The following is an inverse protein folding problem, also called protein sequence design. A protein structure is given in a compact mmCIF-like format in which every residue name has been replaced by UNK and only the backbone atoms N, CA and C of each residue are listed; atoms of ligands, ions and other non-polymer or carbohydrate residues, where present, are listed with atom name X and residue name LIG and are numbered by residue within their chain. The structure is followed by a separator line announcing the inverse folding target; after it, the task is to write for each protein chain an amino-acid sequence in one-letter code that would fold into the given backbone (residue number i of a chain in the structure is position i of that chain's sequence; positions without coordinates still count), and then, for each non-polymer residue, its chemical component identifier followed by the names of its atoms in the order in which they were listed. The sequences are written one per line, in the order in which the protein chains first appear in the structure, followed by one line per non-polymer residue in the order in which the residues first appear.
data_IF_481363388348
#
_entry.id   IF_481363388348
#
_cell.length_a   1.000
_cell.length_b   1.000
_cell.length_c   1.000
_cell.angle_alpha   90.00
_cell.angle_beta   90.00
_cell.angle_gamma   90.00
#
_symmetry.space_group_name_H-M   'P 1'
#
loop_
_entity.id
_entity.type
_entity.pdbx_description
1 polymer ?
#
# COMPACT_ATOMS: atom_id res chain seq x y z
N UNK A 1 -4.05 -11.96 -29.29
CA UNK A 1 -3.21 -12.24 -28.52
C UNK A 1 -2.66 -13.42 -28.56
N UNK A 2 -1.07 -12.84 -29.02
CA UNK A 2 0.31 -14.13 -28.93
C UNK A 2 0.50 -14.29 -27.37
N UNK A 3 1.46 -15.12 -27.15
CA UNK A 3 1.79 -15.35 -25.84
C UNK A 3 3.18 -14.68 -25.47
N UNK A 4 4.06 -14.07 -26.46
CA UNK A 4 4.54 -12.73 -26.45
C UNK A 4 3.71 -11.56 -25.87
N UNK A 5 2.85 -11.18 -26.70
CA UNK A 5 2.09 -9.76 -25.57
C UNK A 5 1.56 -10.20 -24.55
N UNK A 6 0.62 -11.85 -24.33
CA UNK A 6 0.32 -11.46 -23.06
C UNK A 6 1.26 -11.26 -21.90
N UNK A 7 2.79 -11.77 -21.76
CA UNK A 7 3.88 -11.80 -21.18
C UNK A 7 4.20 -10.67 -21.18
N UNK A 8 4.51 -9.37 -22.17
CA UNK A 8 4.90 -8.27 -21.74
C UNK A 8 3.75 -7.31 -21.47
N UNK A 9 2.37 -7.92 -21.59
CA UNK A 9 1.56 -7.15 -20.74
C UNK A 9 2.10 -7.07 -19.48
N UNK A 10 1.52 -8.51 -18.48
CA UNK A 10 1.97 -9.15 -17.28
C UNK A 10 2.84 -8.96 -16.80
N UNK A 11 4.64 -8.33 -17.41
CA UNK A 11 5.43 -7.86 -17.25
C UNK A 11 4.97 -6.16 -16.53
N UNK A 12 4.33 -5.20 -17.76
CA UNK A 12 4.14 -4.33 -17.69
C UNK A 12 3.58 -3.77 -16.26
N UNK A 13 2.07 -4.97 -15.91
CA UNK A 13 1.74 -5.15 -14.27
C UNK A 13 2.05 -4.92 -13.10
N UNK A 14 3.01 -5.99 -13.58
CA UNK A 14 3.88 -6.25 -12.39
C UNK A 14 4.33 -4.92 -12.07
N UNK A 15 5.46 -4.58 -12.86
CA UNK A 15 6.38 -3.21 -12.45
C UNK A 15 4.98 -2.08 -12.18
N UNK A 16 4.11 -2.19 -12.56
CA UNK A 16 3.73 -0.77 -12.08
C UNK A 16 2.83 -1.29 -10.73
N UNK A 17 2.68 -2.69 -10.35
CA UNK A 17 2.00 -2.70 -9.05
C UNK A 17 3.05 -2.91 -8.56
N UNK A 18 4.10 -3.13 -8.30
CA UNK A 18 5.29 -3.52 -7.33
C UNK A 18 5.81 -1.96 -7.26
N UNK A 19 5.44 -0.59 -8.04
CA UNK A 19 5.49 0.92 -7.29
C UNK A 19 4.35 1.24 -6.48
N UNK A 20 3.69 0.84 -6.71
CA UNK A 20 2.17 0.93 -6.23
C UNK A 20 2.53 0.22 -4.73
N UNK A 21 2.96 -0.87 -4.52
CA UNK A 21 2.82 -1.36 -3.45
C UNK A 21 3.99 -0.62 -2.54
N UNK A 22 5.53 -0.20 -3.03
CA UNK A 22 6.47 0.91 -2.17
C UNK A 22 5.54 1.93 -1.60
N UNK A 23 4.92 2.57 -2.60
CA UNK A 23 3.87 3.77 -1.95
C UNK A 23 3.32 3.44 -1.04
N UNK A 24 2.25 2.52 -1.44
CA UNK A 24 1.66 1.77 0.42
C UNK A 24 2.60 1.80 1.24
N UNK A 25 3.47 1.27 1.19
CA UNK A 25 4.41 0.74 2.52
C UNK A 25 5.40 2.28 3.27
N UNK A 26 4.92 3.37 2.59
CA UNK A 26 5.57 4.68 3.16
C UNK A 26 4.69 5.16 3.62
N UNK A 27 3.19 5.02 2.98
CA UNK A 27 2.36 5.33 3.61
C UNK A 27 2.09 5.38 4.65
N UNK A 28 2.10 3.33 4.88
CA UNK A 28 2.06 3.02 6.10
C UNK A 28 2.78 3.04 7.26
N UNK A 29 4.25 3.27 6.67
CA UNK A 29 4.91 3.69 8.05
C UNK A 29 5.10 4.89 8.42
N UNK A 30 4.80 6.20 7.97
CA UNK A 30 4.03 7.26 7.88
C UNK A 30 2.48 7.37 8.87
N UNK A 31 1.96 6.32 8.77
CA UNK A 31 0.89 6.65 9.74
C UNK A 31 1.37 6.07 10.69
N UNK A 32 2.11 4.78 10.75
CA UNK A 32 2.37 3.78 12.09
C UNK A 32 3.55 5.09 13.28
N UNK A 33 3.48 5.61 12.74
CA UNK A 33 4.95 6.18 12.91
C UNK A 33 4.30 7.63 13.83
N UNK A 34 3.22 8.16 12.83
CA UNK A 34 2.23 8.96 13.14
C UNK A 34 1.46 8.46 14.59
N UNK A 35 0.71 7.32 14.49
CA UNK A 35 0.09 7.06 15.50
C UNK A 35 0.92 6.78 16.99
N UNK A 36 1.83 6.22 16.63
CA UNK A 36 2.84 5.95 17.73
C UNK A 36 3.34 7.36 18.78
N UNK A 37 3.47 8.67 18.04
CA UNK A 37 4.11 9.59 18.30
C UNK A 37 2.04 10.40 18.84
N UNK A 38 1.84 10.24 18.33
CA UNK A 38 -0.41 10.43 19.06
C UNK A 38 -0.17 9.72 20.41
N UNK A 39 0.06 8.09 20.42
CA UNK A 39 -0.05 7.69 21.99
C UNK A 39 0.94 8.36 22.83
N UNK A 40 1.92 8.05 22.50
CA UNK A 40 2.84 8.79 23.49
C UNK A 40 2.51 10.46 23.91
N UNK A 41 1.89 11.25 23.43
CA UNK A 41 1.26 12.46 23.52
C UNK A 41 0.52 12.65 25.05
N UNK A 42 0.86 13.73 25.74
CA UNK A 42 0.56 13.72 26.70
C UNK A 42 -1.14 13.96 26.75
N UNK A 43 -2.38 14.00 27.30
CA UNK A 43 -3.59 14.05 27.31
C UNK A 43 -4.51 15.57 27.59
N UNK A 44 -3.10 16.32 27.97
CA UNK A 44 -2.96 18.10 28.59
C UNK A 44 -2.48 18.65 27.24
N UNK A 45 -1.78 17.97 26.34
CA UNK A 45 -1.38 18.90 25.04
C UNK A 45 -2.46 18.81 24.22
N UNK A 46 -2.62 19.53 23.34
CA UNK A 46 -3.45 20.07 21.85
C UNK A 46 -3.03 19.30 21.03
N UNK A 47 -3.89 18.77 20.39
CA UNK A 47 -3.33 18.24 19.41
C UNK A 47 -4.50 18.81 17.60
N UNK A 48 -4.22 18.84 16.91
CA UNK A 48 -4.72 19.82 15.74
C UNK A 48 -4.44 18.53 14.24
N UNK A 49 -5.74 18.31 13.21
CA UNK A 49 -5.62 17.65 12.31
C UNK A 49 -5.49 18.68 11.18
N UNK A 50 -4.99 18.45 10.60
CA UNK A 50 -4.98 19.24 8.55
C UNK A 50 -5.65 18.74 8.07
N UNK A 51 -6.62 19.88 7.40
CA UNK A 51 -7.74 19.21 6.80
C UNK A 51 -7.67 20.19 5.73
N UNK A 52 -7.31 19.73 4.32
CA UNK A 52 -7.04 20.73 2.80
C UNK A 52 -5.89 21.77 3.49
N UNK A 53 -6.54 23.41 3.78
CA UNK A 53 -5.33 24.40 3.90
C UNK A 53 -5.73 24.63 5.50
N UNK A 54 -7.02 24.34 6.55
CA UNK A 54 -7.24 24.15 7.90
C UNK A 54 -6.54 23.45 8.83
N UNK A 55 -6.59 24.07 9.85
CA UNK A 55 -6.31 22.79 11.54
C UNK A 55 -7.71 22.81 12.13
N UNK A 56 -8.10 21.48 12.04
CA UNK A 56 -9.26 21.30 13.54
C UNK A 56 -8.33 20.79 14.53
N UNK A 57 -8.53 21.36 15.45
CA UNK A 57 -8.79 20.90 17.11
C UNK A 57 -9.52 19.56 16.67
N UNK A 58 -8.84 18.40 17.62
CA UNK A 58 -9.46 17.18 17.89
C UNK A 58 -9.07 16.73 19.12
N UNK A 59 -10.00 16.29 19.69
CA UNK A 59 -9.24 15.14 21.02
C UNK A 59 -8.40 13.93 20.54
N UNK A 60 -7.83 13.63 20.94
CA UNK A 60 -6.82 12.34 20.75
C UNK A 60 -7.28 10.98 20.35
N UNK A 61 -8.19 10.85 21.57
CA UNK A 61 -9.04 9.94 21.40
C UNK A 61 -9.40 9.35 19.75
N UNK A 62 -9.92 10.61 19.42
CA UNK A 62 -10.75 10.73 17.57
C UNK A 62 -10.14 10.23 16.99
N UNK A 63 -8.50 11.19 17.32
CA UNK A 63 -7.06 11.18 16.13
C UNK A 63 -6.33 9.83 16.30
N UNK A 64 -6.72 9.18 17.41
CA UNK A 64 -6.39 7.78 17.44
C UNK A 64 -6.79 7.06 16.83
N UNK A 65 -8.34 7.14 16.53
CA UNK A 65 -9.57 6.14 16.31
C UNK A 65 -9.28 6.41 14.70
N UNK A 66 -8.94 7.32 14.25
CA UNK A 66 -9.21 7.79 12.91
C UNK A 66 -7.46 7.34 12.13
N UNK A 67 -6.57 7.80 12.93
CA UNK A 67 -5.18 6.83 12.52
C UNK A 67 -5.09 4.96 12.50
N UNK A 68 -6.08 4.81 13.14
CA UNK A 68 -5.92 3.73 13.14
C UNK A 68 -6.72 2.60 12.37
N UNK A 69 -7.78 3.78 11.95
CA UNK A 69 -8.52 2.64 10.66
C UNK A 69 -7.70 3.06 9.59
N UNK A 70 -6.94 4.29 9.22
CA UNK A 70 -6.27 4.35 8.28
C UNK A 70 -5.65 3.33 7.71
N UNK A 71 -4.82 2.99 9.08
CA UNK A 71 -3.22 1.69 8.88
C UNK A 71 -4.15 0.72 8.65
N UNK A 72 -5.47 0.15 9.28
CA UNK A 72 -5.88 -1.10 8.92
C UNK A 72 -6.26 -1.41 7.38
N UNK A 73 -7.00 -0.20 6.90
CA UNK A 73 -7.09 0.16 5.45
C UNK A 73 -6.12 0.03 4.48
N UNK A 74 -4.66 0.56 4.80
CA UNK A 74 -3.51 0.57 4.53
C UNK A 74 -2.81 -1.23 4.38
N UNK A 75 -2.88 -1.54 5.46
CA UNK A 75 -2.62 -3.15 5.40
C UNK A 75 -3.43 -3.78 4.90
N UNK A 76 -5.02 -3.84 4.54
CA UNK A 76 -5.43 -4.55 3.76
C UNK A 76 -4.99 -4.25 1.78
N UNK A 77 -4.92 -3.19 1.87
CA UNK A 77 -4.83 -3.18 0.68
C UNK A 77 -2.76 -3.68 0.62
N UNK A 78 -2.22 -3.50 0.82
CA UNK A 78 -0.80 -4.31 1.03
C UNK A 78 -1.26 -5.40 0.80
N UNK A 79 -1.89 -5.79 1.95
CA UNK A 79 -1.61 -7.62 1.38
C UNK A 79 -2.32 -8.00 0.29
N UNK A 80 -3.72 -7.12 -0.29
CA UNK A 80 -4.52 -7.66 -1.70
C UNK A 80 -3.04 -7.17 -2.67
N UNK A 81 -2.23 -6.42 -2.60
CA UNK A 81 -1.55 -5.62 -3.80
C UNK A 81 -0.49 -7.20 -3.78
N UNK A 82 0.17 -7.84 -2.90
CA UNK A 82 1.09 -8.74 -2.07
C UNK A 82 0.33 -9.80 -2.86
N UNK A 83 -0.62 -10.04 -2.88
CA UNK A 83 -1.49 -11.68 -3.11
C UNK A 83 -1.22 -11.18 -5.16
N UNK A 84 -1.44 -10.11 -5.62
CA UNK A 84 -2.04 -9.95 -6.93
C UNK A 84 -0.21 -10.27 -7.77
N UNK A 85 1.07 -9.71 -7.20
CA UNK A 85 1.87 -9.83 -7.41
C UNK A 85 2.55 -10.53 -6.98
N UNK A 86 2.27 -11.71 -5.85
CA UNK A 86 2.81 -13.22 -6.18
C UNK A 86 1.72 -14.25 -7.39
N UNK A 87 0.49 -13.27 -7.87
CA UNK A 87 0.04 -14.61 -8.58
C UNK A 87 0.58 -13.87 -9.79
N UNK A 88 0.84 -12.61 -10.28
CA UNK A 88 1.43 -12.50 -11.71
C UNK A 88 2.65 -13.20 -12.18
N UNK A 89 3.62 -13.08 -10.89
CA UNK A 89 4.85 -13.66 -10.44
C UNK A 89 4.67 -14.83 -11.54
N UNK A 90 3.94 -15.65 -10.68
CA UNK A 90 3.96 -16.94 -11.23
C UNK A 90 3.17 -17.46 -12.69
N UNK A 91 2.16 -16.50 -12.79
CA UNK A 91 2.10 -16.92 -13.94
C UNK A 91 3.17 -16.26 -15.43
N UNK A 92 3.59 -15.11 -14.67
CA UNK A 92 5.28 -15.07 -15.82
C UNK A 92 5.85 -15.75 -16.05
N UNK A 93 6.42 -16.40 -15.14
CA UNK A 93 7.35 -17.57 -15.13
C UNK A 93 6.59 -18.91 -15.79
N UNK A 94 5.31 -18.91 -15.74
CA UNK A 94 5.00 -20.24 -16.21
C UNK A 94 4.84 -19.46 -18.18
N UNK A 95 4.29 -18.81 -18.37
CA UNK A 95 4.39 -18.05 -19.66
C UNK A 95 6.03 -18.12 -20.00
N UNK A 96 6.82 -17.28 -19.63
CA UNK A 96 7.94 -17.61 -19.95
C UNK A 96 8.68 -18.67 -20.11
N UNK A 97 8.12 -20.15 -19.77
CA UNK A 97 9.28 -21.06 -19.61
C UNK A 97 8.00 -22.38 -21.03
N UNK A 98 6.72 -21.74 -21.08
CA UNK A 98 6.16 -21.89 -22.19
C UNK A 98 6.28 -21.76 -23.83
N UNK A 99 7.22 -20.08 -23.69
CA UNK A 99 7.56 -19.50 -24.78
C UNK A 99 9.11 -20.27 -25.21
N UNK A 100 10.05 -20.06 -23.85
CA UNK A 100 11.71 -21.22 -24.14
C UNK A 100 11.44 -22.45 -24.83
N UNK A 101 10.22 -23.03 -24.50
CA UNK A 101 9.72 -24.70 -25.26
C UNK A 101 9.24 -24.30 -26.68
N UNK A 102 9.24 -23.54 -27.06
CA UNK A 102 8.23 -23.38 -28.05
C UNK A 102 9.47 -22.75 -29.47
N UNK A 103 10.72 -21.96 -28.98
CA UNK A 103 11.56 -22.04 -29.45
C UNK A 103 12.22 -23.63 -30.73
#
# INVERSE_FOLDING_TARGET
MNKEEEYETLRQQLQLNTAQKQNLQLQYNELKKTLEEVEKTPDSEELYELVGQILIKKDKKTILEGLKDKVDIIEFRLKSVDKALSSDTQKLQELQKELDKSE
#
